data_IF_303699278081
#
_entry.id   IF_303699278081
#
_cell.length_a   1.000
_cell.length_b   1.000
_cell.length_c   1.000
_cell.angle_alpha   90.00
_cell.angle_beta   90.00
_cell.angle_gamma   90.00
#
_symmetry.space_group_name_H-M   'P 1'
#
loop_
_entity.id
_entity.type
_entity.pdbx_description
1 polymer ?
#
# COMPACT_ATOMS: atom_id res chain seq x y z
N UNK A 1 -15.29 26.72 -14.98
CA UNK A 1 -15.04 25.39 -14.90
C UNK A 1 -15.00 24.32 -15.43
N UNK A 2 -13.59 23.66 -15.54
CA UNK A 2 -12.96 22.74 -16.10
C UNK A 2 -14.06 21.31 -15.56
N UNK A 3 -15.14 21.01 -16.58
CA UNK A 3 -15.75 19.54 -16.38
C UNK A 3 -14.96 18.55 -15.92
N UNK A 4 -14.12 18.24 -16.25
CA UNK A 4 -12.94 17.64 -16.05
C UNK A 4 -12.62 16.53 -14.68
N UNK A 5 -12.74 17.33 -13.69
CA UNK A 5 -12.64 17.02 -12.43
C UNK A 5 -13.85 17.00 -11.50
N UNK A 6 -15.40 17.11 -11.95
CA UNK A 6 -16.62 17.16 -11.16
C UNK A 6 -16.71 15.92 -10.42
N UNK A 7 -16.18 14.36 -11.21
CA UNK A 7 -16.31 13.65 -10.55
C UNK A 7 -15.84 13.26 -9.41
N UNK A 8 -14.35 14.03 -9.45
CA UNK A 8 -13.45 13.49 -8.54
C UNK A 8 -13.56 14.48 -7.16
N UNK A 9 -14.49 15.44 -7.49
CA UNK A 9 -14.75 16.19 -6.24
C UNK A 9 -16.10 15.64 -5.60
N UNK A 10 -17.26 14.93 -6.82
CA UNK A 10 -18.36 14.24 -6.12
C UNK A 10 -18.00 12.93 -5.44
N UNK A 11 -16.94 11.89 -6.10
CA UNK A 11 -16.12 11.21 -5.08
C UNK A 11 -15.62 11.43 -3.78
N UNK A 12 -14.97 12.45 -3.58
CA UNK A 12 -14.46 12.64 -2.86
C UNK A 12 -15.26 13.37 -1.36
N UNK A 13 -16.51 13.64 -1.81
CA UNK A 13 -17.96 14.13 -0.99
C UNK A 13 -18.49 12.81 -0.64
N UNK A 14 -18.06 12.21 -1.53
CA UNK A 14 -19.13 10.73 -0.97
C UNK A 14 -18.32 9.62 -0.26
N UNK A 15 -16.99 9.48 -0.79
CA UNK A 15 -16.03 8.70 0.28
C UNK A 15 -16.17 9.52 1.46
N UNK A 16 -15.72 10.84 1.94
CA UNK A 16 -16.07 11.69 3.06
C UNK A 16 -16.84 10.99 3.77
N UNK A 17 -18.55 11.32 3.63
CA UNK A 17 -19.67 11.89 4.04
C UNK A 17 -19.90 9.89 4.56
N UNK A 18 -19.75 8.92 3.93
CA UNK A 18 -19.81 7.64 4.01
C UNK A 18 -18.39 7.03 5.58
N UNK A 19 -17.32 7.77 4.80
CA UNK A 19 -16.22 7.78 6.59
C UNK A 19 -16.71 8.24 7.26
N UNK A 20 -17.54 9.62 7.45
CA UNK A 20 -18.01 10.09 8.41
C UNK A 20 -18.84 9.37 9.23
N UNK A 21 -19.92 8.18 8.56
CA UNK A 21 -21.01 7.73 9.03
C UNK A 21 -20.37 6.66 9.97
N UNK A 22 -19.29 5.55 9.03
CA UNK A 22 -18.22 4.31 9.88
C UNK A 22 -17.90 5.14 10.77
N UNK A 23 -17.32 6.13 11.02
CA UNK A 23 -16.73 6.38 12.34
C UNK A 23 -17.54 6.66 13.52
N UNK A 24 -19.20 6.45 13.83
CA UNK A 24 -19.88 6.06 14.38
C UNK A 24 -19.84 4.67 15.06
N UNK A 25 -19.44 3.24 14.48
CA UNK A 25 -19.06 2.58 14.68
C UNK A 25 -17.71 1.57 14.53
N UNK A 26 -16.63 2.68 13.59
CA UNK A 26 -15.39 2.01 13.75
C UNK A 26 -14.86 2.15 14.56
N UNK A 27 -14.97 3.79 14.97
CA UNK A 27 -14.19 4.85 16.06
C UNK A 27 -12.63 4.30 15.47
N UNK A 28 -11.88 4.46 16.72
CA UNK A 28 -10.90 4.34 16.86
C UNK A 28 -10.21 2.78 16.77
N UNK A 29 -10.77 2.36 16.07
CA UNK A 29 -10.84 0.67 15.50
C UNK A 29 -9.88 0.29 14.40
N UNK A 30 -10.04 -1.01 14.02
CA UNK A 30 -8.50 -1.19 12.85
C UNK A 30 -9.17 -2.23 12.04
N UNK A 31 -10.16 -1.76 10.92
CA UNK A 31 -10.95 -1.89 10.01
C UNK A 31 -10.18 -3.05 8.53
N UNK A 32 -10.57 -4.21 8.29
CA UNK A 32 -9.71 -4.71 7.62
C UNK A 32 -10.09 -5.46 6.23
N UNK A 33 -11.22 -6.25 6.36
CA UNK A 33 -12.16 -6.53 4.82
C UNK A 33 -13.61 -6.58 5.61
N UNK A 34 -14.81 -5.84 4.71
CA UNK A 34 -16.11 -6.23 5.10
C UNK A 34 -16.97 -7.62 5.19
N UNK A 35 -17.28 -7.93 6.06
CA UNK A 35 -18.26 -9.14 5.93
C UNK A 35 -19.25 -8.98 5.93
N UNK A 36 -20.65 -9.26 4.74
CA UNK A 36 -22.25 -9.20 5.60
C UNK A 36 -22.27 -7.11 5.48
N UNK A 37 -21.52 -6.98 4.95
CA UNK A 37 -21.52 -5.38 5.08
C UNK A 37 -20.61 -4.43 6.38
N UNK A 38 -20.06 -5.47 7.04
CA UNK A 38 -19.46 -4.56 7.94
C UNK A 38 -18.17 -5.31 8.13
N UNK A 39 -17.26 -4.10 7.81
CA UNK A 39 -16.07 -4.00 8.53
C UNK A 39 -15.44 -5.09 9.50
N UNK A 40 -14.90 -6.37 9.41
CA UNK A 40 -14.24 -6.85 10.65
C UNK A 40 -13.35 -5.97 11.18
N UNK A 41 -12.89 -5.22 12.79
CA UNK A 41 -11.72 -5.08 13.65
C UNK A 41 -10.82 -5.91 13.99
N UNK A 42 -9.71 -6.18 13.16
CA UNK A 42 -8.43 -6.40 14.01
C UNK A 42 -8.08 -6.08 15.16
N UNK A 43 -7.11 -6.63 15.41
CA UNK A 43 -6.05 -6.39 16.51
C UNK A 43 -5.67 -4.88 16.24
N UNK A 44 -4.97 -4.34 16.85
CA UNK A 44 -3.54 -3.19 16.74
C UNK A 44 -2.67 -3.53 16.23
N UNK A 45 -1.92 -4.56 16.17
CA UNK A 45 -1.01 -5.27 15.62
C UNK A 45 -0.60 -5.85 14.07
N UNK A 46 -2.16 -6.13 13.73
CA UNK A 46 -2.51 -6.33 12.30
C UNK A 46 -2.22 -5.43 11.53
N UNK A 47 -0.99 -5.70 10.10
CA UNK A 47 -0.43 -4.69 9.17
C UNK A 47 -1.29 -4.20 8.48
N UNK A 48 -2.63 -3.72 8.58
CA UNK A 48 -3.75 -3.32 8.11
C UNK A 48 -4.34 -2.07 9.37
N UNK A 49 -3.33 -1.72 10.00
CA UNK A 49 -3.73 -1.52 11.14
C UNK A 49 -3.63 0.65 10.97
N UNK A 50 -2.86 0.97 9.48
CA UNK A 50 -2.43 1.99 9.45
C UNK A 50 -3.12 2.57 8.73
N UNK A 51 -3.72 1.92 7.59
CA UNK A 51 -4.71 2.55 6.29
C UNK A 51 -5.78 3.33 6.95
N UNK A 52 -7.19 2.72 7.97
CA UNK A 52 -7.88 3.74 8.56
C UNK A 52 -7.30 5.39 8.77
N UNK A 53 -6.80 5.06 10.26
CA UNK A 53 -6.46 6.83 10.19
C UNK A 53 -5.50 6.68 9.50
N UNK A 54 -4.76 6.93 8.30
CA UNK A 54 -4.43 6.81 7.22
C UNK A 54 -5.64 7.94 6.39
N UNK A 55 -6.61 7.06 6.37
CA UNK A 55 -7.72 7.76 5.27
C UNK A 55 -8.47 8.85 6.01
N UNK A 56 -8.28 9.00 7.16
CA UNK A 56 -8.99 10.09 8.30
C UNK A 56 -8.21 10.97 8.47
N UNK A 57 -7.05 11.08 8.20
CA UNK A 57 -6.35 11.94 7.63
C UNK A 57 -6.18 12.78 6.04
N UNK A 58 -6.25 12.12 5.13
CA UNK A 58 -6.81 12.49 3.87
C UNK A 58 -8.01 14.01 4.67
N UNK A 59 -8.83 12.97 4.34
CA UNK A 59 -10.28 13.44 4.68
C UNK A 59 -10.41 14.46 5.55
N UNK A 60 -9.40 14.92 6.93
CA UNK A 60 -9.95 15.77 7.08
C UNK A 60 -8.68 16.89 7.06
N UNK A 61 -7.98 16.73 6.47
CA UNK A 61 -7.12 17.63 5.41
C UNK A 61 -7.96 18.77 4.74
N UNK A 62 -8.64 18.59 3.91
CA UNK A 62 -9.72 18.87 3.25
C UNK A 62 -11.09 19.47 4.08
N UNK A 63 -11.43 18.58 5.16
CA UNK A 63 -12.70 18.60 5.64
C UNK A 63 -12.70 19.54 6.69
N UNK A 64 -11.52 19.40 7.36
CA UNK A 64 -11.45 20.50 8.39
C UNK A 64 -12.33 19.67 9.34
N UNK A 65 -12.66 18.50 9.48
CA UNK A 65 -13.32 17.63 10.25
C UNK A 65 -12.77 17.40 11.54
N UNK A 66 -12.81 17.80 12.78
CA UNK A 66 -11.88 17.67 13.98
C UNK A 66 -12.64 16.11 14.63
N UNK A 67 -13.17 15.47 14.45
CA UNK A 67 -13.57 14.12 14.82
C UNK A 67 -12.49 13.39 13.93
N UNK A 68 -12.41 13.58 12.49
CA UNK A 68 -11.69 12.65 12.46
C UNK A 68 -10.13 12.83 12.43
N UNK A 69 -9.36 14.08 12.70
CA UNK A 69 -8.48 14.28 13.47
C UNK A 69 -8.08 13.57 14.66
N UNK A 70 -9.06 13.83 15.82
CA UNK A 70 -9.20 12.88 17.25
C UNK A 70 -9.12 11.20 16.92
N UNK A 71 -10.04 10.86 16.19
CA UNK A 71 -9.95 9.21 15.86
C UNK A 71 -8.81 9.30 15.13
N UNK A 72 -7.99 9.51 14.30
CA UNK A 72 -6.87 9.31 13.86
C UNK A 72 -5.70 9.31 14.92
N UNK A 73 -5.44 10.09 15.44
CA UNK A 73 -4.52 10.19 16.80
C UNK A 73 -5.09 9.05 18.06
N UNK A 74 -5.90 8.79 18.55
CA UNK A 74 -6.61 7.65 18.94
C UNK A 74 -6.13 6.27 18.40
N UNK A 75 -6.04 6.15 17.02
CA UNK A 75 -5.55 5.10 16.78
C UNK A 75 -4.38 4.76 16.75
N UNK A 76 -3.48 6.04 16.08
CA UNK A 76 -1.92 6.32 16.70
C UNK A 76 -1.75 6.04 18.12
N UNK A 77 -2.24 6.43 19.15
CA UNK A 77 -2.24 6.18 20.30
C UNK A 77 -1.89 4.88 21.02
N UNK A 78 -3.15 3.73 20.58
CA UNK A 78 -3.74 2.38 20.19
C UNK A 78 -2.13 1.44 20.05
N UNK A 79 -1.44 2.08 18.86
CA UNK A 79 -0.04 1.23 18.11
C UNK A 79 0.95 1.57 19.75
N UNK A 80 1.13 2.02 20.26
CA UNK A 80 1.85 1.85 21.49
C UNK A 80 2.26 1.08 22.14
N UNK A 81 1.31 0.32 22.69
CA UNK A 81 1.45 -1.48 23.23
C UNK A 81 2.14 -2.18 21.98
N UNK A 82 1.71 -2.08 20.95
CA UNK A 82 2.50 -3.07 19.59
C UNK A 82 3.87 -2.80 19.47
N UNK A 83 4.07 -1.22 19.49
CA UNK A 83 5.35 -0.82 19.17
C UNK A 83 6.22 -0.91 20.62
N UNK A 84 6.21 -1.05 21.79
CA UNK A 84 6.88 -1.58 23.02
C UNK A 84 6.77 -2.87 23.05
N UNK A 85 5.88 -3.73 22.68
CA UNK A 85 6.08 -5.26 22.52
C UNK A 85 6.70 -5.94 21.78
N UNK A 86 7.43 -5.29 20.65
CA UNK A 86 8.00 -5.42 19.77
C UNK A 86 7.69 -6.99 19.14
N UNK A 87 6.89 -8.34 19.80
CA UNK A 87 7.01 -9.60 18.94
C UNK A 87 6.34 -9.42 17.94
N UNK A 88 5.21 -9.08 17.75
CA UNK A 88 4.01 -8.75 17.15
C UNK A 88 4.32 -7.96 16.12
N UNK A 89 5.72 -7.35 15.77
CA UNK A 89 5.96 -6.53 14.05
C UNK A 89 6.57 -6.97 13.53
N UNK A 90 6.26 -7.50 12.58
CA UNK A 90 6.92 -7.61 10.92
C UNK A 90 7.60 -6.49 10.01
N UNK A 91 7.90 -6.39 9.01
CA UNK A 91 8.07 -5.70 7.53
C UNK A 91 7.00 -4.74 7.31
N UNK A 92 5.83 -4.51 7.83
CA UNK A 92 4.45 -4.13 7.11
C UNK A 92 4.72 -2.61 8.30
N UNK A 93 5.50 -1.97 9.26
CA UNK A 93 6.02 -1.09 9.94
C UNK A 93 5.44 0.15 8.99
N UNK A 94 6.06 0.03 7.76
CA UNK A 94 5.85 1.22 7.06
C UNK A 94 4.47 1.70 6.91
N UNK A 95 3.67 0.76 6.15
CA UNK A 95 1.93 0.96 5.93
C UNK A 95 1.44 1.45 7.37
N UNK A 96 1.93 0.82 8.51
CA UNK A 96 1.58 1.04 9.97
C UNK A 96 1.93 2.58 10.28
N UNK A 97 3.04 2.71 10.40
CA UNK A 97 3.67 4.13 11.03
C UNK A 97 3.96 5.21 10.06
N UNK A 98 3.33 5.50 8.81
CA UNK A 98 3.70 6.21 7.89
C UNK A 98 2.51 6.88 8.01
N UNK A 99 1.05 6.27 8.14
CA UNK A 99 -0.24 6.62 7.85
C UNK A 99 -0.65 6.47 8.74
N UNK A 100 -0.19 6.71 10.23
CA UNK A 100 -0.72 7.40 11.91
C UNK A 100 1.08 8.44 12.06
N UNK A 101 1.78 8.03 12.86
CA UNK A 101 3.07 8.85 13.19
C UNK A 101 3.31 9.66 12.07
N UNK A 102 4.22 9.55 11.32
CA UNK A 102 4.87 10.29 10.11
C UNK A 102 3.85 11.05 9.46
N UNK A 103 2.54 10.94 9.33
CA UNK A 103 1.39 11.30 8.72
C UNK A 103 0.89 12.89 9.83
N UNK A 104 0.62 12.58 10.84
CA UNK A 104 0.41 13.10 12.36
C UNK A 104 1.75 14.11 12.27
N UNK A 105 3.12 14.02 12.52
CA UNK A 105 4.05 14.97 12.43
C UNK A 105 4.23 16.12 11.22
N UNK A 106 4.00 15.36 10.25
CA UNK A 106 4.19 15.77 9.21
C UNK A 106 2.91 17.66 8.73
N UNK A 107 1.93 16.84 9.39
CA UNK A 107 0.79 17.51 9.41
C UNK A 107 0.62 18.67 10.67
N UNK A 108 1.44 18.38 11.59
CA UNK A 108 1.26 19.21 12.97
C UNK A 108 2.35 19.17 13.78
N UNK A 109 3.73 18.81 13.67
CA UNK A 109 4.81 19.04 13.80
C UNK A 109 5.04 18.12 15.40
N UNK A 110 3.91 17.13 15.52
CA UNK A 110 4.23 16.19 16.67
C UNK A 110 5.09 15.45 17.22
N UNK A 111 5.97 15.70 18.45
CA UNK A 111 7.21 14.94 18.41
C UNK A 111 7.07 13.93 18.46
N UNK A 112 5.97 13.37 19.78
CA UNK A 112 5.77 12.75 20.28
C UNK A 112 5.74 11.14 19.06
N UNK A 113 4.72 11.55 18.00
CA UNK A 113 4.76 10.74 17.04
C UNK A 113 6.03 11.02 15.73
N UNK A 114 7.17 11.66 16.19
CA UNK A 114 8.25 11.93 15.15
C UNK A 114 9.13 10.53 15.86
N UNK A 115 8.94 10.56 17.58
CA UNK A 115 9.83 9.40 18.26
C UNK A 115 8.96 8.16 17.69
N UNK A 116 7.50 7.94 17.85
CA UNK A 116 6.84 6.62 17.56
C UNK A 116 7.39 5.87 16.22
N UNK A 117 7.43 6.78 15.15
CA UNK A 117 8.19 6.50 13.36
C UNK A 117 9.77 6.19 13.90
N UNK A 118 10.39 6.63 14.30
CA UNK A 118 11.68 7.09 14.56
C UNK A 118 12.06 5.20 15.17
N UNK A 119 11.35 4.96 16.35
CA UNK A 119 11.13 3.66 16.82
C UNK A 119 11.06 2.60 16.16
N UNK A 120 9.39 2.45 14.90
CA UNK A 120 9.39 1.69 14.14
C UNK A 120 10.52 1.48 13.04
N UNK A 121 11.02 2.70 12.72
CA UNK A 121 12.11 2.66 11.74
C UNK A 121 13.59 1.83 12.04
N UNK A 122 13.74 2.20 13.13
CA UNK A 122 14.69 1.05 13.96
C UNK A 122 14.73 -0.40 14.10
N UNK A 123 13.40 -0.22 14.33
CA UNK A 123 12.83 -2.32 14.31
C UNK A 123 12.69 -2.47 13.12
N UNK A 124 12.26 -1.80 11.80
CA UNK A 124 12.25 -2.09 10.49
C UNK A 124 13.47 -2.12 9.81
N UNK A 125 14.62 -1.44 10.04
CA UNK A 125 15.98 -1.56 10.17
C UNK A 125 16.85 -2.88 11.04
N UNK A 126 16.33 -3.34 11.98
CA UNK A 126 16.99 -4.30 12.62
C UNK A 126 16.34 -5.80 12.28
N UNK A 127 15.53 -5.83 10.73
CA UNK A 127 14.68 -6.80 9.93
C UNK A 127 16.08 -6.83 9.25
N UNK A 128 16.68 -6.25 8.55
CA UNK A 128 17.52 -6.49 7.64
C UNK A 128 19.15 -7.68 7.55
N UNK A 129 18.92 -8.45 6.53
CA UNK A 129 19.74 -9.34 6.74
C UNK A 129 20.65 -9.03 5.77
N UNK A 130 21.70 -9.16 6.25
CA UNK A 130 23.08 -8.24 5.83
C UNK A 130 23.35 -8.94 4.47
N UNK A 131 23.53 -10.36 4.65
CA UNK A 131 24.37 -11.31 3.75
C UNK A 131 23.37 -11.40 2.35
N UNK A 132 21.64 -11.37 2.04
CA UNK A 132 21.08 -11.43 1.07
C UNK A 132 20.30 -9.88 0.75
N UNK A 133 20.74 -9.11 1.58
CA UNK A 133 20.48 -7.72 1.54
C UNK A 133 18.64 -7.40 0.89
N UNK A 134 18.66 -8.08 2.44
CA UNK A 134 16.31 -7.99 2.19
C UNK A 134 16.34 -7.72 3.53
N UNK A 135 15.19 -7.03 3.94
CA UNK A 135 14.10 -7.02 4.96
C UNK A 135 13.21 -8.63 5.12
N UNK A 136 13.49 -9.18 5.91
CA UNK A 136 13.04 -10.58 6.35
C UNK A 136 11.44 -10.19 7.03
N UNK A 137 10.55 -10.67 5.91
CA UNK A 137 9.47 -10.39 5.98
C UNK A 137 8.42 -10.27 7.20
N UNK A 138 8.17 -11.80 7.27
CA UNK A 138 7.36 -12.52 8.46
C UNK A 138 8.17 -13.06 9.60
N UNK A 139 7.94 -12.41 11.30
CA UNK A 139 8.41 -13.88 11.69
C UNK A 139 7.69 -15.14 12.10
N UNK A 140 8.08 -16.20 12.89
CA UNK A 140 7.60 -17.59 12.64
C UNK A 140 6.45 -17.41 13.27
N UNK A 141 5.37 -18.00 12.16
CA UNK A 141 3.80 -18.57 12.93
C UNK A 141 3.38 -19.70 13.16
N UNK A 142 4.67 -20.69 13.35
CA UNK A 142 4.86 -22.04 14.03
C UNK A 142 5.43 -22.09 14.58
N UNK A 143 5.86 -22.99 16.18
CA UNK A 143 6.89 -23.45 16.23
C UNK A 143 7.39 -24.05 15.42
N UNK A 144 9.15 -23.90 15.23
CA UNK A 144 10.40 -24.04 14.28
C UNK A 144 10.08 -23.87 13.24
N UNK A 145 9.04 -23.35 12.63
CA UNK A 145 8.95 -22.02 11.29
C UNK A 145 10.01 -21.57 11.36
N UNK A 146 11.08 -21.15 10.05
CA UNK A 146 11.92 -20.67 9.76
C UNK A 146 11.62 -19.74 7.95
N UNK A 147 10.51 -18.52 8.75
CA UNK A 147 10.66 -17.39 7.52
C UNK A 147 11.44 -16.24 7.59
N UNK A 148 13.23 -16.60 8.20
CA UNK A 148 14.08 -15.91 7.90
C UNK A 148 14.78 -15.69 6.45
N UNK A 149 14.62 -16.78 5.50
CA UNK A 149 14.97 -16.50 4.16
C UNK A 149 13.72 -15.57 3.47
N UNK A 150 12.79 -15.01 4.03
CA UNK A 150 11.22 -14.90 2.98
C UNK A 150 11.75 -13.80 3.42
N UNK A 151 11.22 -12.66 1.64
CA UNK A 151 11.45 -11.56 1.46
C UNK A 151 9.58 -11.00 0.57
N UNK A 152 8.99 -9.90 0.54
CA UNK A 152 7.91 -9.85 0.15
C UNK A 152 7.73 -8.40 -0.88
N UNK A 153 7.09 -8.58 -2.11
CA UNK A 153 7.11 -7.23 -2.53
C UNK A 153 6.64 -6.04 -2.31
N UNK A 154 5.22 -6.32 -1.30
CA UNK A 154 5.07 -5.23 -0.20
C UNK A 154 6.18 -4.50 0.64
N UNK A 155 7.12 -4.87 0.65
CA UNK A 155 8.03 -4.25 1.94
C UNK A 155 8.88 -3.00 0.96
N UNK A 156 8.71 -2.59 -0.23
CA UNK A 156 8.83 -1.59 -1.03
C UNK A 156 7.61 -0.58 -1.10
N UNK A 157 7.12 -0.84 -0.52
CA UNK A 157 5.99 0.06 0.30
C UNK A 157 6.20 0.63 2.02
N UNK A 158 6.77 0.20 2.13
CA UNK A 158 7.64 0.01 3.87
C UNK A 158 8.59 0.94 3.59
N UNK A 159 9.33 0.76 2.49
CA UNK A 159 10.88 1.71 2.60
C UNK A 159 11.02 3.28 2.88
N UNK A 160 9.60 3.82 2.64
CA UNK A 160 9.31 5.02 2.98
C UNK A 160 10.02 5.67 3.95
N UNK A 161 9.36 4.45 5.07
CA UNK A 161 9.64 5.04 6.89
C UNK A 161 11.10 5.26 6.86
N UNK A 162 12.28 4.23 5.86
CA UNK A 162 13.85 4.38 6.11
C UNK A 162 13.96 5.17 5.68
N UNK A 163 13.41 6.38 4.49
CA UNK A 163 14.11 7.07 4.22
C UNK A 163 13.53 8.17 4.72
N UNK A 164 12.76 8.55 5.20
CA UNK A 164 11.89 9.25 5.77
C UNK A 164 12.70 9.50 7.15
N UNK A 165 13.25 8.22 8.11
CA UNK A 165 14.14 8.40 8.92
C UNK A 165 15.22 8.76 8.66
N UNK A 166 16.39 8.44 8.17
CA UNK A 166 17.19 9.16 6.88
C UNK A 166 17.34 10.50 7.25
N UNK A 167 16.23 11.28 6.90
CA UNK A 167 16.13 12.42 6.32
C UNK A 167 15.83 12.88 8.01
N UNK A 168 14.86 12.92 8.46
CA UNK A 168 14.71 12.94 9.91
C UNK A 168 15.81 13.46 11.21
N UNK A 169 16.66 12.24 10.76
CA UNK A 169 17.79 11.72 12.06
C UNK A 169 19.52 12.38 11.68
N UNK A 170 19.31 12.58 10.31
CA UNK A 170 20.49 12.93 9.33
C UNK A 170 21.32 11.54 9.80
N UNK A 171 21.07 10.63 9.49
CA UNK A 171 21.52 9.14 9.80
C UNK A 171 21.00 8.33 8.49
N UNK A 172 22.46 8.20 8.02
CA UNK A 172 22.39 7.62 6.47
C UNK A 172 22.33 6.15 6.22
N UNK A 173 22.36 5.13 7.59
CA UNK A 173 22.27 3.66 7.81
C UNK A 173 20.96 3.79 6.61
N UNK A 174 19.66 4.29 7.29
CA UNK A 174 18.14 3.94 6.96
C UNK A 174 17.95 3.56 5.54
N UNK A 175 18.23 4.94 5.08
CA UNK A 175 18.85 4.99 3.11
C UNK A 175 19.83 3.66 2.87
N UNK A 176 20.76 3.66 3.26
CA UNK A 176 21.37 2.42 2.38
C UNK A 176 20.68 1.26 2.99
N UNK A 177 19.81 0.91 3.70
CA UNK A 177 19.21 -0.35 4.29
C UNK A 177 18.14 -0.29 3.11
N UNK A 178 17.20 0.91 2.81
CA UNK A 178 15.98 1.18 1.85
C UNK A 178 16.62 0.60 0.52
N UNK A 179 17.40 1.18 -0.13
CA UNK A 179 18.35 0.79 -1.15
C UNK A 179 18.44 -0.39 -1.25
N UNK A 180 19.67 -0.89 -0.29
CA UNK A 180 20.23 -2.56 -0.60
C UNK A 180 19.21 -3.40 -0.96
N UNK A 181 17.90 -3.37 0.11
CA UNK A 181 16.80 -3.69 -0.21
C UNK A 181 16.24 -3.97 -1.69
N UNK A 182 15.94 -2.70 -1.96
CA UNK A 182 15.26 -2.28 -2.84
C UNK A 182 16.15 -2.77 -4.49
N UNK A 183 17.36 -2.54 -4.41
CA UNK A 183 18.09 -3.06 -5.47
C UNK A 183 18.13 -5.04 -5.17
N UNK A 184 17.92 -5.28 -4.19
CA UNK A 184 17.24 -6.95 -4.05
C UNK A 184 16.18 -7.32 -4.76
N UNK A 185 15.13 -6.64 -4.40
CA UNK A 185 13.54 -5.98 -5.64
C UNK A 185 14.11 -6.07 -6.76
N UNK A 186 14.72 -5.12 -7.64
CA UNK A 186 15.22 -4.96 -8.94
C UNK A 186 15.86 -6.61 -9.15
N UNK A 187 16.72 -7.01 -8.55
CA UNK A 187 17.20 -8.30 -9.41
C UNK A 187 16.70 -9.39 -9.30
N UNK A 188 15.75 -9.53 -8.12
CA UNK A 188 15.13 -10.87 -7.91
C UNK A 188 13.63 -11.01 -7.96
N UNK A 189 12.70 -10.14 -7.71
CA UNK A 189 11.20 -10.00 -7.66
C UNK A 189 10.83 -9.54 -8.92
N UNK A 190 11.80 -8.65 -9.78
CA UNK A 190 10.68 -7.86 -11.07
C UNK A 190 11.59 -8.81 -11.87
N UNK A 191 10.36 -9.15 -13.01
CA UNK A 191 10.59 -9.98 -13.93
C UNK A 191 11.02 -9.30 -15.36
N UNK A 192 11.24 -10.10 -16.36
CA UNK A 192 11.83 -9.15 -17.25
C UNK A 192 10.75 -8.58 -18.43
N UNK A 193 9.77 -8.69 -18.27
CA UNK A 193 8.19 -8.65 -19.01
C UNK A 193 7.71 -7.81 -18.32
N UNK A 194 8.11 -7.54 -16.65
CA UNK A 194 7.52 -6.65 -15.89
C UNK A 194 6.36 -7.20 -15.08
N UNK A 195 5.92 -8.31 -15.27
CA UNK A 195 5.38 -9.05 -14.05
C UNK A 195 6.68 -9.47 -12.38
N UNK A 196 6.01 -9.71 -11.47
CA UNK A 196 6.27 -9.59 -10.57
C UNK A 196 6.57 -10.86 -9.34
N UNK A 197 7.10 -11.40 -8.70
CA UNK A 197 7.04 -11.90 -7.07
C UNK A 197 6.84 -11.95 -6.46
N UNK A 198 5.98 -12.71 -5.72
CA UNK A 198 4.92 -12.18 -4.77
C UNK A 198 6.25 -12.22 -3.50
N UNK A 199 6.68 -13.24 -3.32
CA UNK A 199 7.23 -13.69 -2.49
C UNK A 199 8.74 -14.54 -2.82
N UNK A 200 10.30 -13.75 -2.38
CA UNK A 200 11.28 -14.48 -2.70
C UNK A 200 11.94 -15.21 -2.10
N UNK A 201 12.04 -16.57 -1.65
CA UNK A 201 12.92 -17.18 -0.85
C UNK A 201 14.54 -17.23 -0.93
N UNK A 202 15.25 -16.67 0.20
CA UNK A 202 16.41 -16.66 -0.06
C UNK A 202 17.24 -17.28 1.11
N UNK A 203 18.90 -18.24 0.97
CA UNK A 203 19.19 -18.78 2.14
C UNK A 203 19.35 -17.78 3.15
N UNK A 204 19.32 -17.69 4.25
CA UNK A 204 19.56 -16.55 4.83
C UNK A 204 21.10 -16.38 5.89
N UNK A 205 21.65 -17.39 5.26
CA UNK A 205 23.32 -17.42 5.90
C UNK A 205 24.19 -16.69 4.48
N UNK A 206 24.07 -17.34 3.21
CA UNK A 206 24.50 -17.00 2.11
C UNK A 206 24.02 -15.75 1.12
N UNK A 207 22.75 -15.34 1.22
CA UNK A 207 21.91 -14.56 0.50
C UNK A 207 21.72 -14.79 -1.05
N UNK A 208 22.26 -16.17 -1.10
CA UNK A 208 21.63 -16.71 -2.33
C UNK A 208 20.18 -16.80 -2.58
N UNK A 209 19.30 -16.51 -3.67
CA UNK A 209 17.98 -16.67 -3.78
C UNK A 209 17.96 -18.20 -4.28
N UNK A 210 16.93 -18.73 -3.38
CA UNK A 210 16.13 -19.75 -3.51
C UNK A 210 15.19 -20.51 -4.64
N UNK A 211 13.89 -19.82 -4.19
CA UNK A 211 12.77 -19.55 -5.43
C UNK A 211 12.31 -18.48 -5.46
N UNK A 212 11.16 -18.41 -6.24
CA UNK A 212 9.92 -17.82 -5.83
C UNK A 212 8.96 -18.16 -5.43
N UNK A 213 7.81 -17.50 -4.86
CA UNK A 213 6.21 -18.38 -4.17
C UNK A 213 5.58 -17.85 -4.44
N UNK A 214 4.10 -18.49 -4.73
CA UNK A 214 2.70 -17.98 -5.40
C UNK A 214 2.49 -17.53 -4.37
N UNK A 215 2.08 -17.25 -2.83
CA UNK A 215 2.12 -17.11 -2.05
C UNK A 215 0.15 -16.61 -1.84
N UNK A 216 0.38 -15.13 -2.03
CA UNK A 216 -1.47 -14.66 -2.10
C UNK A 216 -1.68 -14.95 -4.29
N UNK A 217 -0.68 -15.04 -4.42
CA UNK A 217 -1.18 -15.27 -6.52
C UNK A 217 -1.35 -16.29 -6.48
N UNK A 218 -1.88 -16.89 -7.98
CA UNK A 218 -2.49 -18.02 -8.36
C UNK A 218 -1.17 -19.10 -8.31
N UNK A 219 -0.08 -18.91 -8.61
CA UNK A 219 1.31 -19.89 -8.65
C UNK A 219 2.58 -19.01 -8.63
N UNK A 220 3.81 -19.66 -8.01
CA UNK A 220 4.72 -19.32 -8.48
C UNK A 220 4.89 -18.18 -9.60
N UNK A 221 4.60 -18.66 -10.69
CA UNK A 221 5.25 -17.85 -12.06
C UNK A 221 3.67 -17.39 -12.17
N UNK A 222 2.59 -17.05 -11.77
CA UNK A 222 1.86 -15.97 -11.76
C UNK A 222 2.16 -14.82 -12.00
N UNK A 223 1.00 -13.42 -11.59
CA UNK A 223 1.11 -11.84 -11.77
C UNK A 223 0.21 -11.65 -10.96
N UNK A 224 -0.05 -11.95 -9.28
CA UNK A 224 -0.48 -11.16 -8.93
C UNK A 224 -0.91 -9.81 -8.66
N UNK A 225 -1.87 -9.49 -8.99
CA UNK A 225 -2.07 -7.81 -9.16
C UNK A 225 -1.28 -7.00 -8.18
N UNK A 226 -2.24 -7.12 -6.94
CA UNK A 226 -1.72 -6.68 -5.80
C UNK A 226 -0.04 -5.95 -5.60
N UNK A 227 0.08 -7.59 -5.91
CA UNK A 227 2.28 -7.56 -5.78
C UNK A 227 2.85 -6.89 -6.84
N UNK A 228 2.29 -6.53 -7.78
CA UNK A 228 2.62 -5.85 -9.17
C UNK A 228 2.09 -4.15 -8.64
N UNK A 229 0.93 -4.04 -8.05
CA UNK A 229 0.79 -2.54 -7.39
C UNK A 229 1.46 -1.98 -6.65
N UNK A 230 2.03 -3.22 -5.27
CA UNK A 230 3.04 -2.61 -4.90
C UNK A 230 3.96 -2.23 -5.61
N UNK A 231 4.85 -2.79 -6.17
CA UNK A 231 6.42 -2.70 -6.50
C UNK A 231 6.04 -1.87 -7.71
N UNK A 232 5.01 -0.96 -8.60
CA UNK A 232 4.57 -0.34 -9.17
C UNK A 232 4.81 0.91 -8.04
N UNK A 233 4.40 1.04 -7.55
CA UNK A 233 3.74 2.28 -6.43
C UNK A 233 5.36 2.44 -5.58
N UNK A 234 5.53 1.55 -5.07
CA UNK A 234 7.01 1.11 -3.97
C UNK A 234 8.27 1.21 -4.81
N UNK A 235 8.17 0.86 -6.00
CA UNK A 235 9.44 1.49 -7.09
C UNK A 235 9.19 2.83 -7.36
N UNK A 236 8.27 3.13 -7.72
CA UNK A 236 8.24 4.82 -7.90
C UNK A 236 8.25 5.93 -6.71
N UNK A 237 7.91 5.38 -5.55
CA UNK A 237 8.53 5.79 -4.21
C UNK A 237 10.25 6.32 -3.88
N UNK A 238 10.97 5.06 -4.32
CA UNK A 238 12.35 4.90 -4.15
C UNK A 238 12.36 5.09 -5.14
N UNK A 239 12.00 5.93 -6.17
CA UNK A 239 12.63 6.69 -7.54
C UNK A 239 12.66 7.77 -6.57
N UNK A 240 11.41 8.49 -6.13
CA UNK A 240 10.78 10.02 -5.38
C UNK A 240 12.19 10.19 -4.73
N UNK A 241 12.78 9.18 -3.79
CA UNK A 241 13.64 9.46 -2.71
C UNK A 241 14.88 9.63 -2.92
N UNK A 242 15.23 8.66 -3.89
CA UNK A 242 16.62 8.76 -4.46
C UNK A 242 17.09 9.22 -5.75
N UNK A 243 16.16 8.98 -6.44
CA UNK A 243 16.86 9.56 -7.83
C UNK A 243 16.76 8.71 -8.38
N UNK A 244 17.32 7.49 -8.19
CA UNK A 244 17.82 6.38 -8.75
C UNK A 244 17.17 6.04 -10.39
N UNK A 245 17.75 6.13 -11.54
CA UNK A 245 16.95 5.83 -12.47
C UNK A 245 16.66 4.53 -12.70
N UNK A 246 17.45 3.60 -11.81
CA UNK A 246 17.42 2.02 -12.22
C UNK A 246 15.91 1.95 -11.45
N UNK A 247 15.65 2.76 -10.75
CA UNK A 247 14.37 2.31 -10.07
C UNK A 247 12.79 3.13 -10.64
N UNK A 248 13.51 3.86 -11.43
CA UNK A 248 12.47 4.83 -12.23
C UNK A 248 11.98 3.74 -13.73
N UNK A 249 13.63 3.01 -13.67
CA UNK A 249 12.81 2.26 -14.95
C UNK A 249 12.30 1.19 -14.58
N UNK A 250 12.45 0.33 -13.66
CA UNK A 250 11.69 -0.72 -13.04
C UNK A 250 10.53 -0.48 -12.82
N UNK A 251 9.77 1.15 -12.04
CA UNK A 251 8.80 1.40 -11.81
C UNK A 251 7.80 0.94 -13.23
N UNK A 252 8.37 1.88 -14.51
CA UNK A 252 7.66 1.83 -15.74
C UNK A 252 7.67 0.84 -16.22
N UNK A 253 8.40 -0.29 -15.97
CA UNK A 253 8.42 -1.80 -16.33
C UNK A 253 7.27 -2.28 -16.08
N UNK A 254 6.97 -2.54 -14.85
CA UNK A 254 6.07 -2.86 -13.99
C UNK A 254 4.63 -2.32 -14.30
N UNK A 255 4.91 -0.53 -14.82
CA UNK A 255 3.36 0.06 -14.94
C UNK A 255 2.69 -0.08 -16.25
N UNK A 256 3.60 -0.36 -17.16
CA UNK A 256 3.60 -0.73 -18.72
C UNK A 256 2.96 -2.47 -18.14
N UNK A 257 3.66 -3.42 -17.70
CA UNK A 257 2.99 -4.60 -17.59
C UNK A 257 1.48 -4.44 -17.06
N UNK A 258 1.60 -4.06 -16.29
CA UNK A 258 0.23 -3.66 -15.35
C UNK A 258 -1.08 -3.08 -16.40
N UNK A 259 -0.55 -1.93 -16.96
CA UNK A 259 -2.02 -1.36 -18.03
C UNK A 259 -2.07 -2.08 -18.88
N UNK A 260 -1.59 -2.87 -19.20
CA UNK A 260 -1.40 -3.68 -20.53
C UNK A 260 -1.97 -5.28 -20.46
N UNK A 261 -2.37 -5.50 -19.29
CA UNK A 261 -3.19 -6.29 -18.57
C UNK A 261 -4.10 -6.05 -17.84
N UNK A 262 -4.51 -5.03 -18.16
CA UNK A 262 -5.90 -4.58 -17.59
C UNK A 262 -6.96 -4.63 -18.49
N UNK A 263 -8.48 -5.12 -17.95
CA UNK A 263 -9.64 -5.30 -18.66
C UNK A 263 -10.50 -4.21 -19.28
N UNK A 264 -11.53 -4.04 -20.03
CA UNK A 264 -11.51 -2.76 -20.54
C UNK A 264 -12.58 -2.20 -19.19
N UNK A 265 -12.79 -2.60 -18.51
CA UNK A 265 -13.12 -1.78 -17.50
C UNK A 265 -12.50 -1.51 -16.37
N UNK A 266 -10.56 -1.42 -17.17
CA UNK A 266 -9.67 -0.78 -16.15
C UNK A 266 -9.70 -1.39 -14.54
N UNK A 267 -10.55 -1.78 -14.17
CA UNK A 267 -10.11 -2.75 -12.99
C UNK A 267 -9.54 -3.99 -12.90
N UNK A 268 -8.14 -4.50 -12.53
CA UNK A 268 -7.39 -5.76 -12.58
C UNK A 268 -8.43 -7.02 -11.98
N UNK A 269 -8.13 -8.13 -12.38
CA UNK A 269 -8.03 -8.80 -11.92
C UNK A 269 -7.15 -9.48 -10.75
N UNK A 270 -7.66 -10.13 -10.01
CA UNK A 270 -7.17 -10.93 -8.26
C UNK A 270 -5.40 -11.11 -9.12
N UNK A 271 -5.73 -12.00 -10.28
CA UNK A 271 -4.16 -12.27 -11.03
C UNK A 271 -4.08 -12.34 -11.74
N UNK A 272 -3.14 -11.45 -12.85
CA UNK A 272 -3.28 -11.63 -14.87
C UNK A 272 -2.87 -12.74 -15.41
N UNK A 273 -2.41 -13.78 -14.47
CA UNK A 273 -2.34 -15.00 -15.33
C UNK A 273 -2.84 -15.93 -15.02
N UNK A 274 -4.09 -15.89 -13.88
CA UNK A 274 -4.92 -16.80 -13.34
C UNK A 274 -5.78 -17.44 -14.61
N UNK A 275 -6.09 -18.42 -14.73
CA UNK A 275 -7.27 -19.21 -15.47
C UNK A 275 -8.54 -18.17 -15.91
N UNK A 276 -9.03 -18.28 -17.36
CA UNK A 276 -9.98 -17.47 -18.14
C UNK A 276 -10.95 -17.46 -16.68
N UNK A 277 -11.57 -18.38 -16.70
CA UNK A 277 -12.89 -18.66 -15.60
C UNK A 277 -12.22 -18.18 -14.27
N UNK A 278 -11.33 -18.20 -13.67
CA UNK A 278 -10.40 -16.97 -12.58
C UNK A 278 -10.73 -15.83 -12.56
N UNK A 279 -10.18 -15.01 -13.47
CA UNK A 279 -9.69 -13.56 -13.70
C UNK A 279 -11.39 -12.83 -14.19
N UNK A 280 -12.66 -13.11 -13.96
CA UNK A 280 -13.40 -12.54 -13.09
C UNK A 280 -13.86 -11.83 -11.81
N UNK A 281 -12.76 -12.57 -10.73
CA UNK A 281 -12.69 -12.06 -9.73
C UNK A 281 -11.51 -10.98 -9.98
N UNK A 282 -12.30 -9.89 -9.42
CA UNK A 282 -11.57 -9.02 -9.24
C UNK A 282 -10.53 -8.50 -7.74
N UNK A 283 -9.60 -7.28 -8.15
CA UNK A 283 -9.02 -7.25 -6.97
C UNK A 283 -8.99 -5.41 -6.90
N UNK A 284 -10.30 -4.76 -6.38
CA UNK A 284 -10.62 -3.09 -6.48
C UNK A 284 -9.08 -2.52 -5.66
N UNK A 285 -8.42 -3.36 -4.41
CA UNK A 285 -7.55 -2.74 -4.11
C UNK A 285 -6.22 -2.55 -4.79
N UNK A 286 -5.82 -3.52 -5.84
CA UNK A 286 -4.58 -3.33 -6.81
C UNK A 286 -4.91 -2.31 -7.55
N UNK A 287 -6.44 -2.22 -8.10
CA UNK A 287 -6.42 -0.97 -8.50
C UNK A 287 -6.29 0.48 -8.57
N UNK A 288 -6.64 0.46 -7.15
CA UNK A 288 -6.19 1.69 -6.16
C UNK A 288 -4.83 2.04 -5.90
N UNK A 289 -4.60 0.83 -5.49
CA UNK A 289 -3.06 1.24 -4.91
C UNK A 289 -2.37 1.44 -6.25
N UNK A 290 -2.40 0.81 -7.67
CA UNK A 290 -1.94 1.29 -8.61
C UNK A 290 -2.21 2.35 -9.14
N UNK A 291 -3.19 2.78 -9.61
CA UNK A 291 -3.52 4.36 -9.91
C UNK A 291 -2.72 5.15 -8.90
N UNK A 292 -2.73 5.12 -7.65
CA UNK A 292 -1.80 6.16 -7.02
C UNK A 292 -0.72 6.16 -7.25
N UNK A 293 0.08 4.57 -7.44
CA UNK A 293 1.34 4.99 -7.95
C UNK A 293 1.46 5.24 -9.44
N UNK A 294 0.75 5.02 -10.07
CA UNK A 294 0.77 5.75 -11.51
C UNK A 294 0.97 6.98 -11.77
N UNK A 295 0.19 7.72 -10.96
CA UNK A 295 -0.17 9.30 -10.45
C UNK A 295 1.07 9.85 -10.69
N UNK A 296 1.49 9.23 -9.10
CA UNK A 296 2.82 9.43 -8.52
C UNK A 296 4.45 9.44 -10.05
N UNK A 297 4.24 8.17 -10.45
CA UNK A 297 5.08 7.71 -11.97
C UNK A 297 4.93 8.82 -13.15
N UNK A 298 3.64 9.43 -13.18
CA UNK A 298 3.06 10.51 -14.04
C UNK A 298 3.72 12.23 -14.11
N UNK A 299 3.61 11.75 -12.22
CA UNK A 299 4.11 13.22 -11.90
C UNK A 299 6.13 13.09 -12.22
N UNK A 300 6.44 12.38 -12.09
CA UNK A 300 8.09 11.90 -12.11
C UNK A 300 8.35 11.50 -13.54
N UNK A 301 7.32 12.07 -14.77
CA UNK A 301 7.78 11.39 -16.31
C UNK A 301 7.76 12.55 -17.13
N UNK A 302 7.72 12.48 -18.19
CA UNK A 302 8.05 13.57 -19.12
C UNK A 302 7.18 13.22 -20.21
N UNK A 303 7.03 14.13 -21.71
CA UNK A 303 6.29 13.43 -22.65
C UNK A 303 5.40 12.54 -22.64
N UNK A 304 5.34 11.49 -23.51
CA UNK A 304 3.80 10.54 -23.69
C UNK A 304 4.32 9.38 -22.50
N UNK A 305 5.24 9.36 -21.88
CA UNK A 305 5.14 8.45 -20.55
C UNK A 305 4.40 8.81 -19.76
N UNK A 306 4.21 10.44 -19.38
CA UNK A 306 3.48 11.06 -18.23
C UNK A 306 2.16 10.93 -18.68
N UNK A 307 1.90 11.35 -19.89
CA UNK A 307 0.69 11.43 -20.51
C UNK A 307 -0.31 9.61 -19.84
N UNK A 308 0.30 9.00 -20.26
CA UNK A 308 -0.18 7.20 -20.35
C UNK A 308 0.01 7.21 -18.73
N UNK A 309 0.68 7.20 -18.31
CA UNK A 309 0.65 6.97 -17.00
C UNK A 309 -0.58 7.70 -15.65
N UNK A 310 -0.59 9.29 -16.65
CA UNK A 310 -1.46 9.84 -15.73
C UNK A 310 -3.07 9.15 -16.38
N UNK A 311 -3.36 9.21 -17.69
CA UNK A 311 -4.24 8.58 -18.08
C UNK A 311 -4.88 7.35 -17.57
N UNK A 312 -3.75 6.63 -17.17
CA UNK A 312 -3.89 5.39 -16.99
C UNK A 312 -4.50 5.55 -14.96
N UNK A 313 -3.89 6.08 -14.67
CA UNK A 313 -4.51 5.96 -13.28
C UNK A 313 -5.87 6.93 -12.90
N UNK A 314 -6.03 7.85 -13.91
CA UNK A 314 -7.68 8.57 -13.85
C UNK A 314 -8.52 7.36 -14.19
N UNK A 315 -8.38 6.60 -15.32
CA UNK A 315 -9.19 5.62 -15.71
C UNK A 315 -9.51 4.35 -14.56
N UNK A 316 -8.54 4.07 -14.06
CA UNK A 316 -8.97 3.05 -13.10
C UNK A 316 -9.63 3.65 -11.87
N UNK A 317 -9.25 5.04 -11.41
CA UNK A 317 -9.81 5.71 -10.27
C UNK A 317 -11.61 5.89 -10.76
N UNK A 318 -11.38 6.47 -11.72
CA UNK A 318 -12.94 6.50 -12.62
C UNK A 318 -13.85 5.78 -12.58
N UNK A 319 -13.08 4.32 -13.00
CA UNK A 319 -14.10 2.97 -12.93
C UNK A 319 -13.87 2.70 -11.71
N UNK A 320 -13.29 2.39 -10.77
CA UNK A 320 -13.40 2.60 -9.47
C UNK A 320 -14.77 3.15 -8.71
N UNK A 321 -14.56 4.64 -8.98
CA UNK A 321 -15.61 5.40 -8.49
C UNK A 321 -17.05 4.94 -9.25
N UNK A 322 -17.38 5.06 -10.32
CA UNK A 322 -18.61 4.56 -11.37
C UNK A 322 -18.95 3.53 -11.51
N UNK A 323 -18.29 2.31 -11.11
CA UNK A 323 -18.36 0.65 -10.83
C UNK A 323 -18.53 -0.14 -10.12
N UNK A 324 -17.49 0.42 -8.93
CA UNK A 324 -17.11 -0.75 -8.13
C UNK A 324 -17.06 0.14 -6.54
N UNK A 325 -18.00 1.13 -6.63
CA UNK A 325 -17.98 1.91 -5.18
C UNK A 325 -19.27 1.97 -4.49
N UNK A 326 -19.49 1.34 -3.42
CA UNK A 326 -20.91 1.30 -2.55
C UNK A 326 -21.27 2.33 -2.09
N UNK A 327 -21.80 3.29 -2.90
CA UNK A 327 -22.08 4.86 -2.17
C UNK A 327 -23.11 4.72 -2.18
N UNK A 328 -24.53 4.07 -2.37
CA UNK A 328 -25.82 4.03 -2.01
C UNK A 328 -26.50 2.86 -0.97
N UNK A 329 -25.28 2.31 -0.90
CA UNK A 329 -25.39 1.28 -0.18
C UNK A 329 -25.36 1.79 1.56
N UNK A 330 -25.85 2.11 2.23
CA UNK A 330 -25.83 2.96 3.88
C UNK A 330 -25.42 1.20 4.63
N UNK A 331 -25.93 -0.13 4.12
CA UNK A 331 -25.05 -0.98 5.02
C UNK A 331 -23.91 -1.54 5.22
N UNK A 332 -22.97 -0.98 3.66
CA UNK A 332 -22.04 -1.61 3.27
C UNK A 332 -21.13 -0.56 4.06
N UNK A 333 -20.24 -0.85 4.58
CA UNK A 333 -18.95 0.14 5.23
C UNK A 333 -17.77 0.63 3.95
N UNK A 334 -17.31 -0.83 3.71
CA UNK A 334 -16.08 0.03 2.15
C UNK A 334 -16.61 0.77 1.42
N UNK A 335 -15.75 1.53 1.10
CA UNK A 335 -15.83 2.28 -0.42
C UNK A 335 -15.85 1.30 -1.06
N UNK A 336 -14.51 0.87 -1.75
CA UNK A 336 -15.04 -0.20 -2.84
C UNK A 336 -15.23 -1.51 -2.83
N UNK A 337 -16.05 -1.64 -3.49
CA UNK A 337 -16.54 -3.13 -3.26
C UNK A 337 -15.85 -4.00 -4.13
N UNK A 338 -15.49 -5.21 -4.45
CA UNK A 338 -14.84 -6.63 -4.79
C UNK A 338 -13.33 -6.70 -5.26
N UNK A 339 -12.69 -6.53 -4.09
CA UNK A 339 -11.16 -6.43 -3.74
C UNK A 339 -11.06 -8.41 -3.47
N UNK A 340 -10.03 -8.34 -3.39
CA UNK A 340 -9.76 -9.77 -3.30
C UNK A 340 -7.98 -10.27 -2.25
N UNK A 341 -8.59 -10.44 -1.10
CA UNK A 341 -7.11 -10.40 -0.04
C UNK A 341 -6.38 -11.91 -0.57
N UNK A 342 -6.57 -13.29 -0.48
CA UNK A 342 -5.88 -13.73 -0.20
C UNK A 342 -6.43 -15.40 -0.97
N UNK A 343 -6.75 -15.44 -2.23
CA UNK A 343 -7.45 -16.49 -3.07
C UNK A 343 -6.78 -17.62 -2.61
N UNK A 344 -5.65 -18.35 -2.61
CA UNK A 344 -5.19 -19.60 -2.51
C UNK A 344 -5.71 -20.19 -1.17
N UNK A 345 -6.25 -19.41 0.08
CA UNK A 345 -6.31 -19.57 1.27
C UNK A 345 -7.78 -19.45 1.21
N UNK A 346 -8.63 -19.11 0.38
CA UNK A 346 -9.73 -18.95 0.70
C UNK A 346 -10.62 -17.61 1.57
N UNK A 347 -9.76 -16.79 1.42
CA UNK A 347 -10.23 -15.84 3.04
C UNK A 347 -10.21 -14.15 2.12
N UNK A 348 -11.37 -13.40 2.41
CA UNK A 348 -11.69 -12.12 1.84
C UNK A 348 -11.37 -12.12 0.29
N UNK A 349 -12.30 -12.87 -0.42
CA UNK A 349 -12.53 -12.71 -1.73
C UNK A 349 -13.44 -12.44 -1.87
N UNK A 350 -13.78 -11.68 -3.17
CA UNK A 350 -14.60 -10.47 -3.43
C UNK A 350 -15.28 -9.68 -2.27
N UNK A 351 -14.73 -8.96 -1.67
CA UNK A 351 -15.04 -8.08 -0.45
C UNK A 351 -14.40 -6.71 -0.44
N UNK A 352 -14.86 -5.84 0.30
CA UNK A 352 -13.81 -4.74 0.48
C UNK A 352 -13.06 -4.72 1.17
N UNK A 353 -11.95 -3.81 1.37
CA UNK A 353 -10.82 -3.87 1.99
C UNK A 353 -10.51 -2.87 2.06
N UNK A 354 -9.55 -2.61 2.95
CA UNK A 354 -9.44 -1.01 4.00
C UNK A 354 -8.23 -0.35 3.14
N UNK A 355 -7.64 -1.54 2.45
CA UNK A 355 -5.95 -0.45 1.80
C UNK A 355 -6.58 -0.23 0.79
N UNK A 356 -7.90 -1.07 -0.20
CA UNK A 356 -7.82 -0.76 -1.36
C UNK A 356 -8.65 1.04 -1.42
N UNK A 357 -9.50 1.17 -0.06
CA UNK A 357 -10.12 2.41 0.03
C UNK A 357 -9.31 3.51 0.32
N UNK A 358 -8.29 3.26 1.12
CA UNK A 358 -7.24 4.07 1.43
C UNK A 358 -6.63 5.15 0.62
N UNK A 359 -6.33 3.28 -0.58
CA UNK A 359 -5.17 3.96 -2.09
C UNK A 359 -6.14 4.83 -2.77
N UNK A 360 -7.58 4.69 -2.58
CA UNK A 360 -8.59 4.99 -3.83
C UNK A 360 -8.82 6.71 -3.34
N UNK A 361 -9.15 7.14 -1.91
CA UNK A 361 -9.01 8.51 -1.12
C UNK A 361 -7.85 9.02 -1.86
N UNK A 362 -6.39 8.45 -1.68
CA UNK A 362 -5.19 8.97 -1.35
C UNK A 362 -4.67 9.56 -3.30
N UNK A 363 -5.57 8.48 -3.95
CA UNK A 363 -5.71 8.28 -5.47
C UNK A 363 -6.61 10.04 -5.74
N UNK A 364 -7.58 10.05 -5.15
CA UNK A 364 -8.53 11.01 -5.34
C UNK A 364 -7.80 12.55 -4.83
N UNK A 365 -6.94 12.37 -3.49
CA UNK A 365 -5.93 13.80 -3.40
C UNK A 365 -4.97 13.96 -4.28
N UNK A 366 -4.51 13.00 -4.84
CA UNK A 366 -3.46 13.15 -6.26
C UNK A 366 -3.93 13.86 -7.20
N UNK A 367 -5.55 13.35 -7.28
CA UNK A 367 -6.02 14.25 -8.43
C UNK A 367 -6.40 15.62 -8.40
N UNK A 368 -6.68 15.66 -7.26
CA UNK A 368 -7.24 17.06 -6.74
C UNK A 368 -5.57 18.00 -6.54
N UNK A 369 -4.97 17.61 -6.91
CA UNK A 369 -3.39 18.42 -6.96
C UNK A 369 -3.12 18.65 -5.32
N UNK A 370 -3.47 17.40 -4.52
CA UNK A 370 -3.35 17.93 -3.24
C UNK A 370 -2.18 16.95 -2.53
N UNK A 371 -0.99 17.10 -2.84
CA UNK A 371 -0.05 16.87 -1.98
C UNK A 371 0.20 16.30 -0.43
N UNK A 372 -0.03 15.95 0.31
CA UNK A 372 1.17 14.49 0.31
C UNK A 372 0.42 13.86 0.78
N UNK A 373 1.12 12.68 0.18
CA UNK A 373 0.97 11.79 0.47
C UNK A 373 2.25 11.22 1.15
N UNK A 374 1.94 10.33 2.31
CA UNK A 374 2.61 10.49 3.76
C UNK A 374 4.03 9.62 3.60
N UNK A 375 3.88 8.95 2.32
CA UNK A 375 5.01 8.25 1.94
C UNK A 375 6.58 8.95 1.08
N UNK A 376 6.16 10.58 0.27
CA UNK A 376 7.13 11.21 -0.15
C UNK A 376 7.66 12.13 1.02
#
# INVERSE_FOLDING_TARGET
MNTELSWVNEAWNRSLEKTLHNTARIGSGFPHASQNGVYQLEAPNWWTAGFWPGMLWLLYQESGQEQLKALAEECEAKLDEVLDGFERLDHDMGFMWILTSVANYKLHGNEASRIRALKAANYLAARFNLKGQYIRAWNPWTEGARNDGLAIIDCCMNMPLLYWASRVSDDPRFAHIAEAHTDTVLKHFIRADGSVYHIVNFDPHTGEMLEGLGGQGYAPESAWSRGAAWALYGLTLAYHHTGKDDYYQAAKRVANFFLSRLPEDHVPAWDFRAPDELRNLRDSSAGSCAASGLLLLADKSEGGDADVYRAGGERILKSLYENYGAWDDPAEEGLLLHGTSNYPQGTNIDVPLIYGDFFFVEGLARLKGRGPSYWE
#
